data_IF_907941891737
#
_entry.id   IF_907941891737
#
_cell.length_a   1.000
_cell.length_b   1.000
_cell.length_c   1.000
_cell.angle_alpha   90.00
_cell.angle_beta   90.00
_cell.angle_gamma   90.00
#
_symmetry.space_group_name_H-M   'P 1'
#
loop_
_entity.id
_entity.type
_entity.pdbx_description
1 polymer ?
#
# COMPACT_ATOMS: atom_id res chain seq x y z
N UNK A 1 11.70 -1.45 -49.45
CA UNK A 1 12.41 -1.03 -48.53
C UNK A 1 12.75 -1.27 -47.76
N UNK A 2 14.20 -2.59 -47.18
CA UNK A 2 14.06 -2.43 -45.11
C UNK A 2 14.32 -2.02 -44.37
N UNK A 3 13.66 -1.33 -43.67
CA UNK A 3 14.12 -0.25 -42.70
C UNK A 3 15.21 -0.92 -41.76
N UNK A 4 16.79 -0.21 -41.76
CA UNK A 4 18.04 -1.45 -41.63
C UNK A 4 18.17 -1.35 -39.72
N UNK A 5 16.89 0.33 -39.43
CA UNK A 5 17.14 0.17 -37.78
C UNK A 5 16.60 -0.96 -36.43
N UNK A 6 16.74 -1.82 -36.05
CA UNK A 6 16.27 -2.47 -34.93
C UNK A 6 15.06 -1.81 -33.90
N UNK A 7 15.72 -0.51 -33.68
CA UNK A 7 15.33 0.22 -32.67
C UNK A 7 13.83 0.92 -32.92
N UNK A 8 14.00 1.07 -34.19
CA UNK A 8 12.13 1.77 -34.93
C UNK A 8 11.71 1.04 -34.60
N UNK A 9 12.02 -0.59 -35.40
CA UNK A 9 10.46 -1.62 -34.95
C UNK A 9 10.51 -1.83 -33.31
N UNK A 10 11.56 -2.28 -32.76
CA UNK A 10 11.57 -2.08 -31.33
C UNK A 10 10.15 -1.22 -30.50
N UNK A 11 10.51 -0.12 -31.28
CA UNK A 11 9.53 1.58 -30.45
C UNK A 11 8.60 1.05 -31.16
N UNK A 12 8.15 0.87 -32.53
CA UNK A 12 6.92 0.75 -32.89
C UNK A 12 5.91 -0.99 -32.35
N UNK A 13 6.99 -2.11 -32.11
CA UNK A 13 6.16 -2.90 -31.06
C UNK A 13 5.94 -3.00 -30.28
N UNK A 14 7.17 -2.74 -29.14
CA UNK A 14 6.97 -2.54 -27.93
C UNK A 14 7.35 -1.43 -26.81
N UNK A 15 7.32 -0.23 -28.10
CA UNK A 15 7.43 1.20 -27.20
C UNK A 15 6.39 1.33 -26.17
N UNK A 16 5.17 1.51 -26.06
CA UNK A 16 3.90 1.71 -25.10
C UNK A 16 3.95 1.05 -23.96
N UNK A 17 4.25 -0.15 -24.29
CA UNK A 17 4.47 -1.17 -23.35
C UNK A 17 5.45 -1.13 -22.15
N UNK A 18 6.42 -0.57 -22.96
CA UNK A 18 7.95 -0.33 -22.24
C UNK A 18 7.50 0.68 -21.33
N UNK A 19 6.78 1.99 -21.91
CA UNK A 19 6.71 3.34 -21.16
C UNK A 19 5.56 3.44 -20.45
N UNK A 20 4.41 2.39 -20.33
CA UNK A 20 3.47 2.34 -19.48
C UNK A 20 4.31 1.57 -18.18
N UNK A 21 4.84 0.28 -18.35
CA UNK A 21 5.60 -0.44 -17.11
C UNK A 21 6.73 0.66 -16.55
N UNK A 22 7.56 0.77 -17.18
CA UNK A 22 9.16 1.37 -16.76
C UNK A 22 8.80 2.60 -15.12
N UNK A 23 8.12 3.14 -15.45
CA UNK A 23 8.02 4.01 -14.21
C UNK A 23 7.57 2.98 -12.90
N UNK A 24 6.27 2.19 -13.13
CA UNK A 24 6.32 1.33 -11.54
C UNK A 24 7.29 0.41 -11.47
N UNK A 25 8.31 -0.11 -12.46
CA UNK A 25 9.42 -0.52 -12.42
C UNK A 25 10.34 -0.10 -11.53
N UNK A 26 10.39 0.97 -12.08
CA UNK A 26 11.50 2.21 -10.82
C UNK A 26 11.43 2.48 -9.71
N UNK A 27 10.01 2.64 -9.93
CA UNK A 27 9.53 3.03 -8.23
C UNK A 27 9.49 1.02 -7.41
N UNK A 28 9.68 0.35 -7.95
CA UNK A 28 9.84 -0.97 -7.14
C UNK A 28 11.74 -0.96 -6.95
N UNK A 29 11.85 -0.46 -7.47
CA UNK A 29 13.85 -0.68 -7.67
C UNK A 29 14.08 0.39 -6.04
N UNK A 30 13.36 1.39 -6.56
CA UNK A 30 13.53 2.61 -5.54
C UNK A 30 12.77 2.36 -3.80
N UNK A 31 11.69 1.25 -4.09
CA UNK A 31 11.55 0.77 -2.76
C UNK A 31 12.44 0.25 -2.46
N UNK A 32 13.26 -0.94 -2.54
CA UNK A 32 14.03 -2.23 -2.30
C UNK A 32 15.58 -1.00 -1.91
N UNK A 33 15.64 0.12 -2.44
CA UNK A 33 16.60 0.90 -2.29
C UNK A 33 16.23 1.81 -0.92
N UNK A 34 15.15 2.15 -1.07
CA UNK A 34 14.47 2.85 0.34
C UNK A 34 14.46 1.61 1.48
N UNK A 35 14.45 0.79 1.42
CA UNK A 35 14.45 -0.43 2.09
C UNK A 35 16.06 -1.03 2.50
N UNK A 36 16.78 -0.81 1.70
CA UNK A 36 18.24 -1.13 2.20
C UNK A 36 18.47 -0.03 2.63
N UNK A 37 18.29 0.90 2.58
CA UNK A 37 19.06 2.20 3.06
C UNK A 37 18.57 2.54 4.49
N UNK A 38 17.28 2.09 4.40
CA UNK A 38 16.90 2.38 6.14
C UNK A 38 17.20 1.54 6.90
N UNK A 39 17.41 0.23 6.29
CA UNK A 39 18.39 -1.31 7.17
C UNK A 39 19.70 -0.77 7.59
N UNK A 40 20.29 -0.51 6.78
CA UNK A 40 21.62 -0.04 6.92
C UNK A 40 21.68 1.16 7.92
N UNK A 41 20.89 2.23 7.93
CA UNK A 41 20.69 3.34 8.78
C UNK A 41 20.63 2.80 10.16
N UNK A 42 19.32 2.10 10.22
CA UNK A 42 19.55 1.24 11.44
C UNK A 42 20.34 0.34 12.31
N UNK A 43 20.73 -0.48 11.42
CA UNK A 43 21.57 -1.84 11.61
C UNK A 43 23.25 -0.74 12.40
N UNK A 44 23.41 0.53 12.00
CA UNK A 44 24.86 1.55 12.48
C UNK A 44 24.79 1.37 13.55
N UNK A 45 23.91 1.47 14.57
CA UNK A 45 23.62 1.45 15.91
C UNK A 45 23.84 0.27 16.78
N UNK A 46 24.30 -0.94 15.78
CA UNK A 46 23.77 -2.50 16.09
C UNK A 46 24.88 -3.49 16.17
N UNK A 47 25.54 -3.36 15.27
CA UNK A 47 27.31 -3.94 14.53
C UNK A 47 26.48 -3.93 12.84
N UNK A 48 26.68 -2.89 12.31
CA UNK A 48 26.40 -2.91 10.60
C UNK A 48 26.39 -4.45 9.53
N UNK A 49 25.05 -4.88 9.17
CA UNK A 49 24.66 -5.97 8.87
C UNK A 49 24.13 -5.59 7.63
N UNK A 50 24.91 -5.39 6.56
CA UNK A 50 24.87 -5.38 5.19
C UNK A 50 23.90 -6.46 4.41
N UNK A 51 24.39 -7.82 4.65
CA UNK A 51 24.23 -8.64 4.03
C UNK A 51 22.80 -8.47 4.33
N UNK A 52 22.09 -8.31 6.20
CA UNK A 52 20.72 -8.39 6.33
C UNK A 52 19.81 -7.20 5.77
N UNK A 53 20.64 -6.12 5.13
CA UNK A 53 20.28 -5.23 4.12
C UNK A 53 19.56 -5.14 3.02
N UNK A 54 20.69 -6.34 2.45
CA UNK A 54 20.79 -6.89 1.19
C UNK A 54 19.86 -7.65 1.24
N UNK A 55 19.54 -8.71 1.68
CA UNK A 55 18.42 -9.82 1.95
C UNK A 55 17.08 -8.94 2.02
N UNK A 56 16.72 -8.42 3.02
CA UNK A 56 15.40 -7.58 2.39
C UNK A 56 14.70 -6.90 1.32
N UNK A 57 16.05 -6.16 0.86
CA UNK A 57 15.51 -5.29 -0.42
C UNK A 57 15.43 -6.67 -1.22
N UNK A 58 16.81 -7.82 -1.18
CA UNK A 58 16.08 -8.72 -2.54
C UNK A 58 14.84 -9.33 -1.85
N UNK A 59 13.94 -10.10 -0.89
CA UNK A 59 13.00 -10.04 -0.12
C UNK A 59 11.77 -8.93 -0.96
N UNK A 60 12.46 -7.88 -1.30
CA UNK A 60 11.47 -7.06 -1.93
C UNK A 60 11.21 -7.55 -3.25
N UNK A 61 12.56 -6.98 -4.20
CA UNK A 61 12.56 -7.12 -5.31
C UNK A 61 12.34 -8.24 -5.72
N UNK A 62 12.48 -9.26 -5.14
CA UNK A 62 11.94 -10.70 -6.19
C UNK A 62 10.51 -10.81 -5.46
N UNK A 63 10.26 -10.47 -4.59
CA UNK A 63 8.33 -10.97 -4.24
C UNK A 63 7.70 -11.04 -5.85
N UNK A 64 7.04 -12.02 -5.81
CA UNK A 64 6.14 -12.19 -6.90
C UNK A 64 5.28 -11.12 -7.54
N UNK A 65 4.56 -10.31 -6.08
CA UNK A 65 3.21 -9.40 -6.12
C UNK A 65 4.34 -8.07 -7.16
N UNK A 66 5.51 -7.76 -6.99
CA UNK A 66 5.72 -6.60 -7.55
C UNK A 66 6.03 -6.41 -8.90
N UNK A 67 6.78 -7.41 -9.62
CA UNK A 67 6.42 -7.64 -10.92
C UNK A 67 6.03 -8.39 -11.47
N UNK A 68 4.59 -8.86 -11.03
CA UNK A 68 3.55 -8.99 -11.54
C UNK A 68 2.34 -7.90 -11.66
N UNK A 69 2.42 -7.30 -10.59
CA UNK A 69 1.92 -5.72 -10.62
C UNK A 69 2.46 -4.70 -11.45
N UNK A 70 3.77 -4.66 -11.53
CA UNK A 70 4.65 -3.34 -12.50
C UNK A 70 5.00 -4.15 -13.52
N UNK A 71 5.72 -5.39 -13.85
CA UNK A 71 5.95 -6.21 -15.03
C UNK A 71 4.97 -6.49 -15.95
N UNK A 72 4.30 -7.39 -15.41
CA UNK A 72 2.94 -7.95 -15.87
C UNK A 72 2.23 -7.07 -16.52
N UNK A 73 1.43 -6.92 -14.99
CA UNK A 73 0.42 -6.00 -15.30
C UNK A 73 0.06 -4.52 -15.76
N UNK A 74 0.98 -3.77 -15.41
CA UNK A 74 1.30 -2.42 -16.00
C UNK A 74 0.51 -1.74 -14.81
N UNK A 75 0.27 -1.70 -14.04
CA UNK A 75 -0.50 -0.98 -12.48
C UNK A 75 0.97 -0.03 -11.91
N UNK A 76 0.27 0.94 -11.00
CA UNK A 76 1.11 2.22 -10.36
C UNK A 76 1.04 2.06 -8.89
N UNK A 77 0.67 0.71 -8.53
CA UNK A 77 1.11 1.11 -7.22
C UNK A 77 2.14 0.87 -6.10
N UNK A 78 3.39 0.64 -7.10
CA UNK A 78 4.78 0.44 -6.54
C UNK A 78 4.95 2.44 -6.85
N UNK A 79 4.39 3.02 -7.49
CA UNK A 79 4.66 4.53 -7.40
C UNK A 79 3.88 5.48 -6.07
N UNK A 80 3.11 4.86 -5.72
CA UNK A 80 2.17 5.39 -4.69
C UNK A 80 2.97 4.86 -3.65
N UNK A 81 3.28 3.76 -3.82
CA UNK A 81 4.17 3.22 -1.83
C UNK A 81 5.81 3.65 -2.11
N UNK A 82 6.36 4.26 -3.03
CA UNK A 82 7.88 4.61 -2.99
C UNK A 82 7.47 6.27 -2.54
N UNK A 83 6.48 6.66 -2.79
CA UNK A 83 6.55 7.91 -2.21
C UNK A 83 5.97 7.79 -0.69
N UNK A 84 5.28 7.13 -0.69
CA UNK A 84 4.53 7.04 0.57
C UNK A 84 5.54 6.54 1.17
N UNK A 85 6.10 5.57 1.50
CA UNK A 85 7.56 4.48 1.93
C UNK A 85 8.66 6.20 2.40
N UNK A 86 8.81 7.05 1.05
CA UNK A 86 9.79 8.22 1.29
C UNK A 86 9.07 9.00 2.74
N UNK A 87 8.10 9.45 2.51
CA UNK A 87 7.90 10.10 3.28
C UNK A 87 7.82 9.64 4.76
N UNK A 88 7.10 8.26 4.93
CA UNK A 88 7.44 7.66 6.35
C UNK A 88 9.10 7.65 6.69
N UNK A 89 9.98 7.44 5.95
CA UNK A 89 11.06 7.18 6.38
C UNK A 89 11.74 9.03 6.82
N UNK A 90 11.06 9.71 6.06
CA UNK A 90 11.48 11.52 6.50
C UNK A 90 10.57 11.97 7.63
N UNK A 91 9.57 11.38 7.67
CA UNK A 91 8.58 11.81 9.36
C UNK A 91 9.87 10.70 9.99
N UNK A 92 9.99 9.37 10.28
CA UNK A 92 11.37 8.90 10.85
C UNK A 92 12.47 9.97 11.35
N UNK A 93 13.31 10.45 10.65
CA UNK A 93 14.49 11.47 10.36
C UNK A 93 13.71 12.62 10.65
N UNK A 94 12.78 13.00 11.79
CA UNK A 94 12.02 14.18 12.16
C UNK A 94 11.98 15.48 10.91
N UNK A 95 12.05 15.15 9.36
CA UNK A 95 11.69 16.17 9.17
C UNK A 95 10.30 15.86 8.15
N UNK A 96 9.12 17.03 9.07
CA UNK A 96 7.99 17.13 8.65
C UNK A 96 7.98 17.54 7.65
N UNK A 97 8.44 18.53 6.98
CA UNK A 97 8.56 19.25 5.62
C UNK A 97 8.47 18.63 3.89
N UNK A 98 9.56 17.31 4.17
CA UNK A 98 9.53 16.52 3.71
C UNK A 98 8.89 15.27 3.56
N UNK A 99 8.18 15.01 4.76
CA UNK A 99 7.40 14.18 5.11
C UNK A 99 5.92 14.38 4.48
N UNK A 100 5.14 15.78 4.59
CA UNK A 100 4.27 15.87 3.95
C UNK A 100 4.59 16.23 2.56
N UNK A 101 5.69 16.69 1.86
CA UNK A 101 5.62 16.67 0.71
C UNK A 101 5.07 15.33 -0.63
N UNK A 102 6.20 14.52 0.41
CA UNK A 102 6.17 12.97 -0.32
C UNK A 102 4.63 12.20 -0.02
N UNK A 103 4.20 12.54 0.92
CA UNK A 103 2.70 12.46 1.43
C UNK A 103 1.79 12.42 0.40
N UNK A 104 1.90 14.27 0.12
CA UNK A 104 1.31 15.02 -0.93
C UNK A 104 1.38 13.99 -2.28
N UNK A 105 2.35 13.90 -2.67
CA UNK A 105 2.85 13.39 -3.82
C UNK A 105 2.45 12.04 -3.88
N UNK A 106 2.23 11.04 -2.72
CA UNK A 106 1.85 9.88 -2.83
C UNK A 106 0.02 9.92 -3.26
N UNK A 107 -0.62 10.66 -2.21
CA UNK A 107 -2.18 10.89 -2.26
C UNK A 107 -2.62 11.44 -3.48
N UNK A 108 -1.17 12.48 -4.46
CA UNK A 108 -1.98 13.18 -5.67
C UNK A 108 -2.01 12.02 -6.65
N UNK A 109 -0.75 11.06 -6.62
CA UNK A 109 -1.15 9.71 -7.76
C UNK A 109 -2.24 9.35 -7.29
N UNK A 110 -2.10 8.52 -6.09
CA UNK A 110 -3.75 7.81 -6.03
C UNK A 110 -3.66 7.78 -4.23
N UNK A 111 -5.02 8.21 -3.78
CA UNK A 111 -5.25 7.86 -2.91
C UNK A 111 -5.06 6.88 -1.99
N UNK A 112 -4.74 5.76 -1.93
CA UNK A 112 -4.87 4.45 -1.65
C UNK A 112 -4.44 3.99 -0.13
N UNK A 113 -2.98 5.42 -0.33
CA UNK A 113 -2.26 5.28 0.90
C UNK A 113 -3.07 6.16 2.24
N UNK A 114 -4.28 7.01 1.61
CA UNK A 114 -5.20 7.55 2.65
C UNK A 114 -5.30 7.48 4.03
N UNK A 115 -5.36 5.76 4.02
CA UNK A 115 -5.80 4.54 5.13
C UNK A 115 -4.55 5.36 6.10
N UNK A 116 -3.40 4.97 5.78
CA UNK A 116 -1.90 5.68 6.80
C UNK A 116 -2.19 6.99 7.33
N UNK A 117 -3.26 7.71 7.00
CA UNK A 117 -2.90 9.38 7.21
C UNK A 117 -3.41 9.55 8.69
N UNK A 118 -4.36 8.96 9.31
CA UNK A 118 -4.47 8.93 10.33
C UNK A 118 -3.17 8.44 11.71
N UNK A 119 -2.53 7.11 11.36
CA UNK A 119 -1.21 6.86 12.01
C UNK A 119 0.02 8.08 12.03
N UNK A 120 0.06 8.04 10.63
CA UNK A 120 1.11 9.23 10.14
C UNK A 120 0.99 10.51 10.86
N UNK A 121 0.23 11.00 10.67
CA UNK A 121 -0.30 12.86 11.48
C UNK A 121 -0.06 12.31 12.81
N UNK A 122 -1.09 11.14 13.63
CA UNK A 122 -0.78 10.91 15.13
C UNK A 122 0.85 11.29 15.52
N UNK A 123 1.29 10.47 14.99
CA UNK A 123 2.92 10.04 15.13
C UNK A 123 3.73 11.33 15.21
N UNK A 124 3.41 12.14 13.65
CA UNK A 124 3.69 13.88 13.48
C UNK A 124 3.58 14.86 14.08
N UNK A 125 2.24 15.06 15.07
CA UNK A 125 1.65 15.44 16.19
C UNK A 125 2.76 15.18 17.46
N UNK A 126 2.31 13.45 17.58
CA UNK A 126 3.20 13.72 19.16
C UNK A 126 4.87 14.01 18.74
N UNK A 127 5.29 14.43 17.75
CA UNK A 127 6.56 14.89 17.09
C UNK A 127 7.08 16.36 17.97
N UNK A 128 5.86 17.38 18.39
CA UNK A 128 5.55 18.35 19.00
C UNK A 128 6.48 19.51 18.19
N UNK A 129 6.54 19.37 16.75
CA UNK A 129 6.80 20.72 15.91
C UNK A 129 6.30 22.13 16.37
N UNK A 130 7.14 23.01 15.84
CA UNK A 130 6.71 24.28 16.08
C UNK A 130 5.69 24.81 15.29
N UNK A 131 5.29 25.63 15.17
CA UNK A 131 3.65 25.90 13.92
C UNK A 131 4.44 26.51 13.38
N UNK A 132 5.70 27.07 13.11
CA UNK A 132 6.24 27.58 11.53
C UNK A 132 6.93 26.36 11.24
N UNK A 133 7.16 25.62 11.44
CA UNK A 133 7.75 23.77 10.70
C UNK A 133 6.30 23.35 9.97
N UNK A 134 5.01 23.55 10.65
CA UNK A 134 3.80 23.16 10.37
C UNK A 134 3.58 24.01 8.96
N UNK A 135 3.78 25.59 9.43
CA UNK A 135 3.19 26.42 8.15
C UNK A 135 3.99 26.14 7.28
N UNK A 136 5.50 26.04 7.19
CA UNK A 136 6.63 25.55 6.41
C UNK A 136 6.42 24.04 5.61
N UNK A 137 5.72 23.29 6.31
CA UNK A 137 5.34 21.88 5.58
C UNK A 137 3.78 21.74 4.87
N UNK A 138 3.16 22.72 5.61
CA UNK A 138 1.72 22.76 4.58
C UNK A 138 1.95 23.50 3.32
N UNK A 139 2.89 25.02 3.82
CA UNK A 139 3.23 25.43 2.63
C UNK A 139 4.00 24.79 0.85
N UNK A 140 4.52 23.76 1.60
CA UNK A 140 5.62 23.08 0.59
C UNK A 140 4.15 22.09 -0.25
N UNK A 141 3.74 21.68 0.79
CA UNK A 141 2.54 20.83 0.44
C UNK A 141 1.38 21.46 -0.85
N UNK A 142 0.83 22.26 -0.42
CA UNK A 142 -0.01 23.61 -1.14
C UNK A 142 1.10 23.26 -2.38
N UNK A 143 2.32 24.20 -2.38
CA UNK A 143 3.15 24.46 -3.63
C UNK A 143 3.15 23.23 -4.59
N UNK A 144 3.33 22.07 -3.80
CA UNK A 144 3.58 20.42 -4.95
C UNK A 144 2.22 20.34 -5.07
N UNK A 145 0.71 20.01 -4.47
CA UNK A 145 -0.61 20.20 -5.16
C UNK A 145 -0.62 21.10 -6.28
N UNK A 146 -0.31 22.68 -6.18
CA UNK A 146 -0.49 23.26 -7.53
C UNK A 146 0.35 23.36 -8.39
N UNK A 147 1.39 22.91 -8.85
CA UNK A 147 2.38 22.54 -9.52
C UNK A 147 1.91 21.72 -10.29
N UNK A 148 1.69 20.47 -9.68
CA UNK A 148 1.26 19.53 -10.40
C UNK A 148 0.12 19.47 -10.71
N UNK A 149 -0.96 19.46 -10.30
CA UNK A 149 -2.41 20.10 -10.86
C UNK A 149 -2.63 21.07 -12.52
N UNK A 150 -2.07 21.98 -11.72
CA UNK A 150 -2.14 22.96 -13.09
C UNK A 150 -1.88 22.50 -14.41
N UNK A 151 -0.74 21.13 -14.56
CA UNK A 151 -0.97 20.53 -15.89
C UNK A 151 -2.19 19.73 -15.96
N UNK A 152 -3.05 19.67 -15.46
CA UNK A 152 -4.36 18.99 -15.83
C UNK A 152 -5.25 19.87 -15.97
N UNK A 153 -5.71 21.11 -15.18
CA UNK A 153 -6.43 22.09 -15.19
C UNK A 153 -5.76 23.23 -15.14
N UNK A 154 -5.46 23.90 -15.83
CA UNK A 154 -4.10 25.18 -16.14
C UNK A 154 -5.79 26.34 -16.24
N UNK A 155 -6.92 26.67 -14.95
CA UNK A 155 -7.64 27.25 -15.12
C UNK A 155 -7.29 28.08 -14.08
N UNK A 156 -7.83 29.62 -13.18
CA UNK A 156 -7.93 29.98 -12.42
C UNK A 156 -8.85 29.41 -10.97
N UNK A 157 -9.87 28.64 -11.87
CA UNK A 157 -10.71 27.68 -10.73
C UNK A 157 -9.80 26.41 -10.39
N UNK A 158 -8.65 26.12 -10.65
CA UNK A 158 -7.83 25.19 -10.17
C UNK A 158 -8.23 24.68 -8.93
N UNK A 159 -8.50 25.21 -7.48
CA UNK A 159 -8.61 24.96 -6.13
C UNK A 159 -10.20 24.38 -6.10
N UNK A 160 -11.15 25.07 -6.78
CA UNK A 160 -12.61 24.34 -6.92
C UNK A 160 -12.63 23.12 -7.79
N UNK A 161 -12.07 22.74 -8.50
CA UNK A 161 -11.89 22.06 -9.82
C UNK A 161 -11.15 20.29 -8.80
N UNK A 162 -10.16 20.97 -8.15
CA UNK A 162 -9.24 20.03 -7.24
C UNK A 162 -10.49 19.52 -6.12
N UNK A 163 -11.28 20.52 -5.62
CA UNK A 163 -12.15 20.16 -4.44
C UNK A 163 -13.46 19.08 -5.15
N UNK A 164 -13.82 19.51 -6.22
CA UNK A 164 -15.11 19.11 -7.01
C UNK A 164 -14.67 17.24 -7.58
N UNK A 165 -12.90 17.28 -7.92
CA UNK A 165 -12.35 16.12 -8.78
C UNK A 165 -12.67 15.38 -7.62
N UNK A 166 -12.17 15.34 -5.88
CA UNK A 166 -12.02 14.40 -5.21
C UNK A 166 -13.60 14.25 -4.09
N UNK A 167 -14.52 15.41 -4.27
CA UNK A 167 -15.86 15.12 -3.94
C UNK A 167 -16.57 13.93 -4.75
N UNK A 168 -16.54 14.85 -5.88
CA UNK A 168 -17.58 13.78 -7.15
C UNK A 168 -17.11 12.31 -7.12
N UNK A 169 -15.52 12.38 -7.52
CA UNK A 169 -15.23 11.06 -8.10
C UNK A 169 -14.55 10.26 -7.44
N UNK A 170 -12.98 11.16 -6.49
CA UNK A 170 -12.59 10.38 -5.67
C UNK A 170 -12.90 9.72 -4.32
N UNK A 171 -13.49 10.18 -3.74
CA UNK A 171 -14.11 10.03 -2.56
C UNK A 171 -15.64 8.88 -2.62
N UNK A 172 -16.53 9.44 -3.24
CA UNK A 172 -17.42 8.20 -3.73
C UNK A 172 -16.87 6.82 -3.69
N UNK A 173 -15.34 6.79 -4.93
CA UNK A 173 -15.03 5.60 -5.32
C UNK A 173 -15.71 5.16 -6.83
N UNK A 174 -14.89 4.23 -7.66
CA UNK A 174 -15.19 4.27 -9.00
C UNK A 174 -16.12 2.82 -9.11
N UNK A 175 -16.24 2.03 -8.05
CA UNK A 175 -17.05 0.89 -8.00
C UNK A 175 -18.49 1.21 -6.57
N UNK A 176 -19.17 0.46 -7.52
CA UNK A 176 -20.40 0.34 -6.24
C UNK A 176 -20.79 -0.88 -5.31
N UNK A 177 -19.77 -1.84 -5.46
CA UNK A 177 -19.88 -3.37 -5.10
C UNK A 177 -19.38 -3.64 -4.24
N UNK A 178 -19.24 -4.57 -3.08
CA UNK A 178 -18.77 -4.79 -1.94
C UNK A 178 -17.29 -5.24 -2.08
N UNK A 179 -16.96 -6.00 -3.20
CA UNK A 179 -15.74 -6.25 -3.27
C UNK A 179 -15.77 -6.07 -4.60
N UNK A 180 -14.36 -5.66 -5.20
CA UNK A 180 -13.96 -5.84 -6.46
C UNK A 180 -12.84 -6.44 -6.90
N UNK A 181 -13.30 -8.20 -6.66
CA UNK A 181 -12.56 -9.40 -7.04
C UNK A 181 -11.39 -8.96 -5.43
N UNK A 182 -11.33 -8.52 -4.61
CA UNK A 182 -10.39 -8.74 -3.37
C UNK A 182 -10.53 -10.46 -2.91
N UNK A 183 -9.58 -10.86 -2.91
CA UNK A 183 -10.36 -12.20 -1.74
C UNK A 183 -10.08 -11.67 -0.37
N UNK A 184 -11.46 -11.00 0.45
CA UNK A 184 -11.62 -10.45 1.88
C UNK A 184 -12.70 -11.06 2.02
N UNK A 185 -12.93 -10.48 3.22
CA UNK A 185 -14.03 -10.67 4.00
C UNK A 185 -15.40 -10.74 3.24
N UNK A 186 -15.54 -9.46 2.40
CA UNK A 186 -16.78 -9.07 1.77
C UNK A 186 -16.72 -10.16 0.67
N UNK A 187 -15.59 -11.00 -0.21
CA UNK A 187 -15.92 -11.93 -1.09
C UNK A 187 -16.55 -13.15 -0.44
N UNK A 188 -16.61 -13.67 0.85
CA UNK A 188 -17.12 -14.52 1.36
C UNK A 188 -18.45 -14.59 1.26
N UNK A 189 -19.01 -12.88 1.64
CA UNK A 189 -20.81 -12.33 1.51
C UNK A 189 -20.96 -12.64 0.11
N UNK A 190 -20.49 -11.47 -0.76
CA UNK A 190 -20.63 -11.75 -2.23
C UNK A 190 -19.68 -11.56 -2.64
N UNK A 191 -19.05 -12.38 -3.87
CA UNK A 191 -17.81 -12.13 -4.98
C UNK A 191 -17.67 -11.08 -5.78
N UNK A 192 -18.66 -9.50 -6.30
CA UNK A 192 -18.67 -9.28 -6.61
C UNK A 192 -20.00 -8.06 -7.34
N UNK A 193 -21.08 -9.13 -7.39
CA UNK A 193 -22.07 -8.80 -8.09
C UNK A 193 -23.35 -7.36 -6.76
N UNK A 194 -22.87 -7.35 -5.97
CA UNK A 194 -23.78 -7.12 -4.88
C UNK A 194 -23.16 -5.82 -4.46
N UNK A 195 -24.09 -4.54 -3.92
CA UNK A 195 -24.06 -3.20 -3.75
C UNK A 195 -23.92 -3.30 -2.36
N UNK A 196 -22.91 -1.74 -1.90
CA UNK A 196 -22.21 -1.84 -0.55
C UNK A 196 -23.06 -0.71 -0.40
N UNK A 197 -24.63 -0.69 -0.65
CA UNK A 197 -25.74 0.27 -0.08
C UNK A 197 -26.18 -0.98 0.48
N UNK A 198 -26.50 -2.15 0.29
CA UNK A 198 -27.00 -3.05 0.67
C UNK A 198 -26.69 -3.25 2.65
N UNK A 199 -27.84 -3.20 2.94
CA UNK A 199 -28.32 -3.37 4.89
C UNK A 199 -28.07 -4.61 5.13
N UNK A 200 -27.10 -4.22 6.14
CA UNK A 200 -26.96 -5.32 7.06
C UNK A 200 -27.19 -4.68 8.54
N UNK A 201 -27.80 -5.61 8.99
CA UNK A 201 -28.36 -5.17 11.04
C UNK A 201 -28.31 -3.83 10.78
N UNK A 202 -29.43 -3.47 9.68
CA UNK A 202 -29.99 -2.03 10.07
C UNK A 202 -28.96 -1.02 9.44
N UNK A 203 -27.56 -1.35 9.17
CA UNK A 203 -26.77 0.04 8.20
C UNK A 203 -26.06 -0.77 7.24
N UNK A 204 -25.66 0.02 5.44
CA UNK A 204 -25.36 -0.10 4.74
C UNK A 204 -23.94 -0.92 5.19
N UNK A 205 -23.39 -1.75 4.26
CA UNK A 205 -22.29 -2.41 4.41
C UNK A 205 -20.73 -1.60 4.68
N UNK A 206 -20.93 -0.44 3.11
CA UNK A 206 -20.87 0.83 3.58
C UNK A 206 -19.94 1.31 4.84
N UNK A 207 -21.14 1.56 6.07
CA UNK A 207 -20.92 1.84 7.11
C UNK A 207 -20.54 0.99 7.81
N UNK A 208 -20.24 -0.19 7.79
CA UNK A 208 -19.64 -1.50 8.47
C UNK A 208 -18.66 -1.51 8.45
N UNK A 209 -17.81 -1.68 6.95
CA UNK A 209 -16.37 -1.50 6.83
C UNK A 209 -15.73 0.02 7.40
N UNK A 210 -16.02 0.79 6.90
CA UNK A 210 -15.29 2.38 7.67
C UNK A 210 -15.43 2.01 9.14
N UNK A 211 -16.88 1.63 10.41
CA UNK A 211 -17.10 1.63 11.32
C UNK A 211 -16.01 0.75 12.12
N UNK A 212 -15.79 -1.01 11.07
CA UNK A 212 -14.30 -1.33 11.90
C UNK A 212 -13.22 -1.04 11.70
N UNK A 213 -13.06 -0.49 10.58
CA UNK A 213 -11.70 0.21 10.00
C UNK A 213 -11.12 1.40 10.89
N UNK A 214 -12.16 2.17 11.28
CA UNK A 214 -12.27 3.20 11.89
C UNK A 214 -11.63 2.86 13.48
N UNK A 215 -12.52 1.63 14.08
CA UNK A 215 -12.31 1.24 15.54
C UNK A 215 -11.08 0.62 15.58
N UNK A 216 -10.58 -0.02 15.02
CA UNK A 216 -9.26 -0.48 14.48
C UNK A 216 -7.94 0.44 14.55
N UNK A 217 -7.88 1.45 13.81
CA UNK A 217 -7.10 2.63 13.67
C UNK A 217 -7.14 3.35 14.60
N UNK A 218 -8.35 3.55 15.42
CA UNK A 218 -8.17 3.90 16.81
C UNK A 218 -8.01 2.93 18.01
N UNK A 219 -8.23 1.81 17.89
CA UNK A 219 -7.09 0.70 18.66
C UNK A 219 -5.90 0.86 18.47
N UNK A 220 -5.20 0.73 17.49
CA UNK A 220 -4.11 0.73 16.96
C UNK A 220 -2.82 1.95 17.15
N UNK A 221 -3.69 3.70 17.56
CA UNK A 221 -3.46 4.60 17.99
C UNK A 221 -3.27 4.33 19.43
N UNK A 222 -4.07 3.93 20.13
CA UNK A 222 -4.23 3.93 21.36
C UNK A 222 -2.72 3.10 22.34
N UNK A 223 -2.76 1.79 21.11
CA UNK A 223 -1.75 1.21 21.27
C UNK A 223 -0.39 1.69 21.13
N UNK A 224 0.10 2.44 19.77
CA UNK A 224 0.83 2.86 19.72
C UNK A 224 1.25 4.26 20.82
N UNK A 225 0.62 5.22 21.65
CA UNK A 225 0.82 5.65 22.17
C UNK A 225 1.91 5.08 23.37
N UNK A 226 1.55 4.28 23.76
CA UNK A 226 2.17 3.57 24.66
C UNK A 226 4.02 3.38 24.27
N UNK A 227 4.39 3.48 22.93
CA UNK A 227 5.87 3.70 22.67
C UNK A 227 5.71 3.56 21.26
N UNK A 228 5.75 5.57 20.71
CA UNK A 228 6.08 5.81 19.37
C UNK A 228 7.98 5.49 19.09
N UNK A 229 7.84 4.37 18.04
CA UNK A 229 9.46 4.04 17.70
C UNK A 229 9.20 3.74 16.41
N UNK A 230 10.29 3.17 15.25
CA UNK A 230 9.95 2.69 13.83
C UNK A 230 9.27 1.45 14.12
N UNK A 231 9.39 0.47 15.16
CA UNK A 231 8.95 -0.80 14.70
C UNK A 231 7.44 -0.52 14.93
N UNK A 232 6.98 -0.01 16.09
CA UNK A 232 5.55 0.23 16.54
C UNK A 232 4.68 0.95 14.88
N UNK A 233 5.50 2.02 14.72
CA UNK A 233 4.88 2.54 13.53
C UNK A 233 4.69 1.35 12.28
N UNK A 234 5.95 0.75 11.73
CA UNK A 234 5.61 -0.21 11.03
C UNK A 234 4.46 -1.19 11.25
N UNK A 235 4.41 -2.03 12.32
CA UNK A 235 3.65 -2.71 12.50
C UNK A 235 2.36 -2.03 12.54
N UNK A 236 1.98 -1.24 13.09
CA UNK A 236 0.70 0.02 12.47
C UNK A 236 0.15 0.57 11.70
N UNK A 237 1.43 0.49 10.60
CA UNK A 237 1.24 0.89 8.95
C UNK A 237 0.18 -0.93 8.68
N UNK A 238 1.31 -1.76 8.61
CA UNK A 238 0.63 -3.02 8.54
C UNK A 238 -0.56 -3.77 8.89
N UNK A 239 -0.33 -3.82 10.05
CA UNK A 239 -2.30 -3.70 10.44
C UNK A 239 -3.50 -3.13 9.62
N UNK A 240 -3.09 -1.89 9.54
CA UNK A 240 -4.17 -0.82 9.01
C UNK A 240 -4.26 -1.11 7.39
N UNK A 241 -3.11 -1.63 6.42
CA UNK A 241 -3.50 -1.74 5.21
C UNK A 241 -4.01 -3.29 5.46
N UNK A 242 -3.65 -4.33 6.16
CA UNK A 242 -4.55 -5.67 6.16
C UNK A 242 -5.80 -5.20 6.49
N UNK A 243 -6.48 -4.34 7.78
CA UNK A 243 -7.66 -4.40 8.44
C UNK A 243 -8.48 -3.36 7.28
N UNK A 244 -8.00 -2.55 6.47
CA UNK A 244 -8.71 -1.82 5.46
C UNK A 244 -8.52 -2.69 4.19
N UNK A 245 -7.65 -3.39 3.52
CA UNK A 245 -8.11 -4.45 2.49
C UNK A 245 -9.25 -6.01 2.84
N UNK A 246 -8.92 -6.31 4.42
CA UNK A 246 -10.23 -6.79 4.40
C UNK A 246 -11.83 -6.41 4.92
N UNK A 247 -11.92 -5.25 5.25
CA UNK A 247 -13.12 -4.83 5.89
C UNK A 247 -13.67 -3.55 5.26
N UNK A 248 -12.99 -2.96 4.21
CA UNK A 248 -13.19 -2.01 3.45
C UNK A 248 -14.06 -3.08 2.41
N UNK A 249 -15.34 -1.94 1.95
CA UNK A 249 -16.08 -2.26 0.92
C UNK A 249 -15.07 -1.49 -0.71
N UNK A 250 -15.41 -1.59 -1.85
CA UNK A 250 -15.05 -1.15 -2.68
C UNK A 250 -13.79 -1.42 -3.03
N UNK A 251 -12.48 -2.53 -2.05
CA UNK A 251 -11.35 -2.83 -2.17
C UNK A 251 -11.41 -3.74 -3.72
N UNK A 252 -9.92 -3.32 -4.73
CA UNK A 252 -9.51 -4.26 -5.31
C UNK A 252 -8.75 -5.49 -5.26
N UNK A 253 -8.35 -6.48 -5.43
CA UNK A 253 -7.02 -7.28 -5.39
C UNK A 253 -6.04 -7.08 -5.08
N UNK A 254 -5.56 -5.68 -6.05
CA UNK A 254 -4.40 -5.27 -5.68
C UNK A 254 -4.11 -4.26 -4.63
N UNK A 255 -5.49 -4.06 -3.75
CA UNK A 255 -4.77 -2.84 -2.68
C UNK A 255 -4.61 -3.47 -1.18
N UNK A 256 -4.09 -4.73 -1.48
CA UNK A 256 -2.97 -5.32 -0.06
C UNK A 256 -2.01 -4.72 -0.60
N UNK A 257 -1.59 -4.14 -1.50
CA UNK A 257 0.04 -3.60 -1.71
C UNK A 257 0.68 -3.08 -1.33
N UNK A 258 -0.08 -1.72 0.05
CA UNK A 258 0.89 -1.19 0.92
C UNK A 258 1.42 -1.71 1.82
N UNK A 259 0.89 -3.06 2.06
CA UNK A 259 1.03 -3.68 3.72
C UNK A 259 2.36 -4.63 3.19
N UNK A 260 2.99 -4.89 2.24
CA UNK A 260 4.41 -5.24 1.87
C UNK A 260 5.59 -4.67 1.87
N UNK A 261 5.72 -2.93 2.00
CA UNK A 261 6.95 -2.40 2.07
C UNK A 261 6.85 -2.31 3.69
N UNK A 262 5.86 -2.01 4.33
CA UNK A 262 5.56 -2.08 5.78
C UNK A 262 6.63 -3.28 6.24
N UNK A 263 5.31 -4.65 5.71
CA UNK A 263 6.18 -5.91 6.57
C UNK A 263 7.46 -6.35 6.00
N UNK A 264 7.67 -5.81 4.75
CA UNK A 264 8.96 -6.55 4.77
C UNK A 264 10.33 -6.00 5.32
N UNK A 265 10.23 -4.58 5.88
CA UNK A 265 11.13 -3.81 6.95
C UNK A 265 10.84 -4.15 8.00
N UNK A 266 9.83 -5.02 8.45
CA UNK A 266 9.08 -6.18 9.84
C UNK A 266 9.59 -7.30 10.05
N UNK A 267 10.10 -8.01 9.18
CA UNK A 267 11.32 -8.91 8.69
C UNK A 267 12.61 -8.57 9.23
N UNK A 268 12.65 -7.40 9.50
CA UNK A 268 14.22 -6.93 9.96
C UNK A 268 14.01 -7.23 11.76
N UNK A 269 12.85 -6.65 12.47
CA UNK A 269 12.50 -6.95 13.58
C UNK A 269 12.67 -8.60 14.40
N UNK A 270 11.21 -9.00 13.79
CA UNK A 270 11.13 -10.27 13.54
C UNK A 270 11.00 -11.21 12.78
N UNK A 271 12.17 -12.29 12.55
CA UNK A 271 11.98 -13.24 11.95
C UNK A 271 10.59 -14.48 11.23
N UNK A 272 9.86 -14.28 12.37
CA UNK A 272 8.86 -14.92 13.10
C UNK A 272 7.50 -14.66 11.53
N UNK A 273 8.33 -13.59 11.19
CA UNK A 273 6.62 -12.91 10.78
C UNK A 273 6.62 -13.36 9.28
N UNK A 274 8.11 -14.22 8.51
CA UNK A 274 8.66 -14.97 7.63
C UNK A 274 7.23 -15.27 6.87
N UNK A 275 6.35 -16.64 7.71
CA UNK A 275 5.63 -17.52 7.59
C UNK A 275 4.35 -16.33 6.93
N UNK A 276 3.83 -16.02 7.62
CA UNK A 276 2.55 -14.84 7.60
C UNK A 276 2.71 -13.64 6.14
N UNK A 277 4.00 -13.47 6.06
CA UNK A 277 4.32 -12.79 5.46
C UNK A 277 4.53 -13.48 3.75
N UNK A 278 4.96 -14.73 3.64
CA UNK A 278 5.05 -15.28 2.36
C UNK A 278 3.72 -15.80 2.28
N UNK A 279 2.56 -16.61 2.72
CA UNK A 279 1.76 -16.61 2.55
C UNK A 279 0.65 -15.66 1.96
N UNK A 280 0.47 -14.69 2.70
CA UNK A 280 0.08 -13.35 2.34
C UNK A 280 0.79 -12.83 0.95
N UNK A 281 1.78 -13.31 0.39
CA UNK A 281 2.26 -12.78 -0.79
C UNK A 281 1.92 -14.15 -1.99
N UNK A 282 1.90 -15.27 -1.58
CA UNK A 282 1.18 -16.30 -2.38
C UNK A 282 -0.80 -16.00 -2.51
N UNK A 283 -1.23 -15.78 -1.92
CA UNK A 283 -2.74 -15.57 -1.84
C UNK A 283 -2.64 -14.03 -2.46
N UNK A 284 -2.23 -13.45 -2.28
CA UNK A 284 -1.85 -12.10 -3.15
C UNK A 284 -1.56 -11.70 -4.47
N UNK A 285 -0.95 -12.71 -4.77
CA UNK A 285 -0.63 -12.96 -6.17
C UNK A 285 -1.51 -13.32 -6.87
N UNK A 286 -2.31 -14.97 -6.42
CA UNK A 286 -3.20 -15.36 -6.89
C UNK A 286 -3.84 -14.48 -7.49
N UNK A 287 -4.42 -13.42 -6.17
CA UNK A 287 -5.89 -12.58 -5.99
C UNK A 287 -5.05 -11.61 -7.60
N UNK A 288 -3.85 -10.96 -7.55
CA UNK A 288 -3.56 -10.41 -8.64
C UNK A 288 -3.60 -11.09 -9.49
N UNK A 289 -3.51 -12.59 -9.83
CA UNK A 289 -3.50 -13.28 -11.36
C UNK A 289 -5.10 -13.50 -11.67
N UNK A 290 -5.97 -13.61 -10.68
CA UNK A 290 -7.32 -13.91 -10.63
C UNK A 290 -8.06 -12.95 -11.68
N UNK A 291 -8.53 -12.97 -12.87
CA UNK A 291 -9.05 -12.36 -13.89
C UNK A 291 -7.99 -11.35 -14.77
N UNK A 292 -7.13 -11.70 -14.66
CA UNK A 292 -5.69 -10.79 -15.48
C UNK A 292 -4.40 -12.19 -15.64
N UNK A 293 -5.12 -12.84 -16.40
CA UNK A 293 -4.66 -14.28 -16.40
C UNK A 293 -3.19 -14.32 -17.51
N UNK A 294 -2.07 -12.95 -17.09
CA UNK A 294 -0.58 -13.22 -17.62
C UNK A 294 0.11 -13.50 -16.87
N UNK A 295 1.13 -14.84 -17.43
CA UNK A 295 1.14 -15.72 -19.12
C UNK A 295 -0.38 -16.34 -18.84
N UNK A 296 -1.18 -17.04 -19.55
CA UNK A 296 -2.20 -18.15 -19.54
C UNK A 296 -1.37 -19.19 -18.54
N UNK A 297 -2.01 -19.81 -17.45
CA UNK A 297 -1.16 -20.84 -17.14
C UNK A 297 -2.41 -21.70 -16.88
N UNK A 298 -2.47 -23.02 -17.73
CA UNK A 298 -4.37 -23.71 -17.75
C UNK A 298 -4.78 -24.33 -16.56
N UNK A 299 -3.76 -24.84 -15.82
CA UNK A 299 -4.43 -25.71 -14.59
C UNK A 299 -4.39 -24.54 -13.32
N UNK A 300 -3.53 -23.11 -13.07
CA UNK A 300 -4.11 -22.34 -12.62
C UNK A 300 -4.88 -21.60 -12.30
N UNK A 301 -5.53 -21.03 -14.07
CA UNK A 301 -6.38 -20.86 -14.04
C UNK A 301 -8.19 -21.90 -13.97
N UNK A 302 -8.12 -23.09 -14.14
CA UNK A 302 -8.93 -23.98 -13.55
C UNK A 302 -9.55 -23.86 -12.39
N UNK A 303 -8.05 -23.62 -11.36
CA UNK A 303 -8.13 -24.19 -9.92
C UNK A 303 -8.84 -22.38 -9.47
N UNK A 304 -8.60 -21.58 -9.99
CA UNK A 304 -9.05 -20.16 -9.53
C UNK A 304 -10.57 -19.61 -10.06
N UNK A 305 -10.63 -20.77 -11.22
CA UNK A 305 -12.31 -20.81 -11.73
C UNK A 305 -13.02 -21.16 -10.67
N UNK A 306 -12.68 -22.21 -9.90
CA UNK A 306 -13.28 -22.78 -8.70
C UNK A 306 -13.61 -21.74 -7.87
N UNK A 307 -15.13 -21.54 -6.94
CA UNK A 307 -15.54 -20.87 -6.41
C UNK A 307 -15.14 -20.73 -4.88
N UNK A 308 -15.12 -22.45 -4.38
CA UNK A 308 -14.80 -22.62 -3.34
C UNK A 308 -13.48 -22.66 -2.95
N UNK A 309 -12.74 -22.73 -3.95
CA UNK A 309 -11.32 -22.56 -4.08
C UNK A 309 -10.64 -20.85 -3.66
N UNK A 310 -11.43 -19.89 -4.03
CA UNK A 310 -11.30 -18.46 -3.68
C UNK A 310 -11.81 -17.76 -2.42
N UNK A 311 -13.04 -19.10 -2.08
CA UNK A 311 -13.50 -18.61 -0.79
C UNK A 311 -12.59 -19.08 0.32
N UNK A 312 -12.03 -20.31 0.03
CA UNK A 312 -10.81 -20.66 1.34
C UNK A 312 -9.74 -19.89 0.90
N UNK A 313 -9.13 -19.03 -0.40
CA UNK A 313 -8.23 -18.14 0.24
C UNK A 313 -8.73 -16.81 0.89
N UNK A 314 -9.67 -16.31 0.61
CA UNK A 314 -10.36 -15.04 1.47
C UNK A 314 -10.58 -15.25 2.98
N UNK A 315 -10.60 -16.58 3.35
CA UNK A 315 -11.00 -17.54 4.39
C UNK A 315 -9.73 -17.85 5.25
N UNK A 316 -8.33 -18.11 4.45
CA UNK A 316 -7.21 -18.37 4.66
C UNK A 316 -6.20 -16.41 5.16
N UNK A 317 -6.72 -15.45 4.20
CA UNK A 317 -6.26 -14.82 4.35
C UNK A 317 -6.93 -13.59 5.86
N UNK A 318 -7.99 -13.96 5.86
CA UNK A 318 -8.63 -13.46 7.37
C UNK A 318 -7.88 -14.23 8.93
N UNK A 319 -7.23 -15.37 8.23
CA UNK A 319 -6.76 -16.30 9.54
C UNK A 319 -5.79 -15.81 9.56
N UNK A 320 -4.82 -15.59 8.82
CA UNK A 320 -3.48 -15.54 8.48
C UNK A 320 -2.83 -13.43 9.16
N UNK A 321 -4.32 -13.04 8.74
CA UNK A 321 -4.10 -11.57 9.58
C UNK A 321 -4.36 -11.76 11.22
N UNK A 322 -5.50 -12.68 11.63
CA UNK A 322 -5.56 -12.62 12.90
C UNK A 322 -4.20 -13.42 13.77
N UNK A 323 -3.62 -14.32 12.94
CA UNK A 323 -2.48 -15.13 13.62
C UNK A 323 -1.28 -13.65 13.31
N UNK A 324 -1.28 -13.29 12.59
CA UNK A 324 -0.28 -11.86 12.18
C UNK A 324 0.01 -10.85 13.33
N UNK A 325 -1.50 -10.56 13.49
CA UNK A 325 -2.31 -9.72 14.31
C UNK A 325 -1.25 -9.86 15.65
N UNK A 326 -1.54 -10.81 16.43
CA UNK A 326 -1.01 -11.75 17.52
C UNK A 326 0.70 -11.15 18.39
N UNK A 327 1.34 -11.78 16.98
CA UNK A 327 2.21 -12.25 16.37
C UNK A 327 3.03 -10.68 16.46
N UNK A 328 2.80 -9.58 16.11
CA UNK A 328 3.44 -8.21 15.90
C UNK A 328 2.78 -7.46 17.24
N UNK A 329 1.75 -7.95 17.98
CA UNK A 329 1.27 -7.10 19.02
C UNK A 329 1.99 -7.76 20.18
N UNK A 330 2.67 -8.95 20.14
CA UNK A 330 2.60 -9.74 21.76
C UNK A 330 4.16 -9.49 21.39
N UNK A 331 4.78 -9.26 20.25
CA UNK A 331 6.36 -9.29 20.56
C UNK A 331 7.11 -7.95 20.87
N UNK A 332 5.69 -7.05 21.09
CA UNK A 332 6.63 -5.55 21.98
C UNK A 332 6.72 -5.95 23.91
N UNK A 333 5.85 -7.10 23.87
CA UNK A 333 5.53 -7.47 25.44
C UNK A 333 6.88 -7.92 26.25
N UNK A 334 7.44 -9.00 25.32
CA UNK A 334 8.95 -8.89 26.01
C UNK A 334 9.80 -8.01 26.03
N UNK A 335 9.90 -7.67 27.33
CA UNK A 335 11.27 -6.25 28.12
C UNK A 335 12.62 -7.74 27.57
N UNK A 336 13.20 -7.41 27.32
CA UNK A 336 14.46 -8.27 27.06
C UNK A 336 15.14 -7.39 28.08
N UNK A 337 15.02 -8.81 29.24
CA UNK A 337 15.66 -8.70 30.51
C UNK A 337 16.99 -8.85 29.94
#
# INVERSE_FOLDING_TARGET
>A
LIFPSKTVWFWDEKGMAFLIKLPSIIADLGIGWLIYRYIIQISKFKNHNPQKAIFLASVWLFNPITWYNSSIWGQTDSIVNFLGLAAILQLLRKNLTLFLFFLTLSLLFKGSLAIFVPILLFVAISQRYSLTVWLKAVFFAFVATVLISVWFHPQFDLVFWLVNLYQKRILPGEIGYLTANAFNFWWLIDSGKRLDSMIYFGLPARVWGFAIVLAGISFIIFWLKRKINPRSLFVSLSIVSLLSFLFLTRVHERYLYPFFPAATILLSFNSILLIPYVVLVIIHLLNLYHLFWGPPIPVLINILENGQFKDILSLVTMVVFGIYAVLVLRSEGKKHI
#
